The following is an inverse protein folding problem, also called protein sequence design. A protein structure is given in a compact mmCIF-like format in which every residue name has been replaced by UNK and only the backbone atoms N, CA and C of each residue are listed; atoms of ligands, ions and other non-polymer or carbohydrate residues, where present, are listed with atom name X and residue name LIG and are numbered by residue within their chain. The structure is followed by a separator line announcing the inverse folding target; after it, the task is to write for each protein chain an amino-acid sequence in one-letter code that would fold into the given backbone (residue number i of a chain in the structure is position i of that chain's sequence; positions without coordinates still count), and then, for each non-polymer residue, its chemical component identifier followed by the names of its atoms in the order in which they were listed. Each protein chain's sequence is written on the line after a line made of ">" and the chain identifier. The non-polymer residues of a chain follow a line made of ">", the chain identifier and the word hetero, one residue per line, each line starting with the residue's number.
data_IF_413022493609
#
_entry.id   IF_413022493609
#
_cell.length_a   1.000
_cell.length_b   1.000
_cell.length_c   1.000
_cell.angle_alpha   90.00
_cell.angle_beta   90.00
_cell.angle_gamma   90.00
#
_symmetry.space_group_name_H-M   'P 1'
#
loop_
_entity.id
_entity.type
_entity.pdbx_description
1 polymer ?
#
# COMPACT_ATOMS: atom_id res chain seq x y z
N UNK A 1 -0.21 0.16 5.39
CA UNK A 1 -0.84 -1.26 5.34
C UNK A 1 -0.84 -1.90 6.83
N UNK A 2 -0.68 -2.83 6.72
CA UNK A 2 -0.61 -4.01 8.03
C UNK A 2 -0.33 -5.36 7.48
N UNK A 3 0.58 -6.10 8.06
CA UNK A 3 1.13 -7.15 7.59
C UNK A 3 0.67 -8.08 9.45
N UNK A 4 -0.12 -8.87 9.36
CA UNK A 4 -0.84 -9.70 10.14
C UNK A 4 0.24 -10.93 10.12
N UNK A 5 0.45 -11.68 11.45
CA UNK A 5 0.81 -13.34 11.18
C UNK A 5 -0.63 -13.54 12.61
N UNK A 6 -0.69 -15.08 11.35
CA UNK A 6 -1.72 -15.37 12.09
C UNK A 6 -1.15 -16.02 13.56
N UNK A 7 -1.83 -15.96 14.52
CA UNK A 7 -1.39 -16.77 15.77
C UNK A 7 -1.28 -18.31 15.59
N UNK A 8 -0.52 -18.95 15.57
CA UNK A 8 -0.06 -20.25 15.82
C UNK A 8 -1.11 -20.69 17.06
N UNK A 9 -2.29 -21.91 16.83
CA UNK A 9 -2.73 -22.38 18.27
C UNK A 9 -1.84 -23.41 18.23
N UNK A 10 -1.30 -23.50 19.42
CA UNK A 10 -0.62 -24.37 19.44
C UNK A 10 -1.15 -25.00 20.09
N UNK A 11 -1.35 -26.62 19.56
CA UNK A 11 -1.79 -27.93 19.75
C UNK A 11 -1.64 -28.10 21.47
N UNK A 12 -2.66 -27.63 22.07
CA UNK A 12 -2.85 -28.24 23.72
C UNK A 12 -2.66 -29.46 24.26
N UNK A 13 -1.23 -30.12 24.35
CA UNK A 13 -1.17 -31.46 24.56
C UNK A 13 -1.83 -31.16 26.23
N UNK A 14 -2.73 -32.16 26.69
CA UNK A 14 -3.20 -32.58 28.02
C UNK A 14 -1.64 -32.78 28.68
N UNK A 15 -1.60 -31.48 29.64
CA UNK A 15 -0.54 -31.36 30.43
C UNK A 15 -1.34 -32.08 32.04
N UNK A 16 -1.14 -33.75 32.59
CA UNK A 16 -1.25 -34.27 33.77
C UNK A 16 -0.48 -33.17 34.72
N UNK A 17 -1.47 -32.59 35.74
CA UNK A 17 -0.93 -32.02 36.81
C UNK A 17 -0.25 -32.34 37.68
N UNK A 18 1.57 -31.91 37.85
CA UNK A 18 2.28 -31.78 38.96
C UNK A 18 2.72 -30.77 39.64
N UNK A 19 2.58 -30.17 40.81
CA UNK A 19 2.46 -28.67 41.25
C UNK A 19 3.77 -29.27 41.36
N UNK A 20 4.86 -28.27 41.20
CA UNK A 20 6.14 -27.92 41.64
C UNK A 20 6.47 -26.26 41.46
N UNK A 21 6.69 -25.72 42.16
CA UNK A 21 6.96 -24.09 42.44
C UNK A 21 8.14 -24.08 41.48
N UNK A 22 7.92 -23.42 40.77
CA UNK A 22 9.30 -22.72 39.68
C UNK A 22 8.82 -21.18 39.39
N UNK A 23 9.75 -20.33 39.63
CA UNK A 23 9.56 -18.78 39.52
C UNK A 23 9.28 -18.61 37.74
N UNK A 24 8.40 -17.50 37.86
CA UNK A 24 7.91 -17.14 36.59
C UNK A 24 8.54 -15.82 35.80
N UNK A 25 9.60 -16.78 35.14
CA UNK A 25 10.39 -15.94 34.10
C UNK A 25 9.25 -15.32 33.49
N UNK A 26 8.56 -14.26 33.56
CA UNK A 26 8.27 -13.68 32.33
C UNK A 26 8.94 -13.68 30.84
N UNK A 27 8.83 -14.20 30.26
CA UNK A 27 9.56 -14.73 28.99
C UNK A 27 8.87 -13.27 28.15
N UNK A 28 9.23 -12.52 28.35
CA UNK A 28 9.14 -11.38 27.39
C UNK A 28 9.38 -11.74 25.64
N UNK A 29 7.94 -12.19 25.33
CA UNK A 29 8.17 -12.88 23.69
C UNK A 29 9.07 -11.26 22.86
N UNK A 30 10.30 -11.77 22.43
CA UNK A 30 10.31 -10.94 21.38
C UNK A 30 9.91 -10.67 20.23
N UNK A 31 9.54 -9.27 19.99
CA UNK A 31 8.60 -8.55 18.93
C UNK A 31 9.11 -9.04 17.76
N UNK A 32 8.43 -10.28 17.20
CA UNK A 32 9.28 -10.48 15.49
C UNK A 32 9.32 -9.24 15.29
N UNK A 33 10.47 -8.66 14.71
CA UNK A 33 10.19 -7.53 13.77
C UNK A 33 10.85 -8.48 12.32
N UNK A 34 10.47 -7.69 11.21
CA UNK A 34 11.06 -8.22 9.77
C UNK A 34 11.60 -6.54 9.54
N UNK A 35 12.67 -6.93 8.33
CA UNK A 35 13.05 -5.98 7.31
C UNK A 35 12.15 -6.17 6.18
N UNK A 36 11.82 -4.91 5.48
CA UNK A 36 11.23 -4.80 3.88
C UNK A 36 11.91 -3.97 3.03
N UNK A 37 12.07 -3.86 1.78
CA UNK A 37 12.12 -3.12 0.99
C UNK A 37 10.61 -3.50 0.02
N UNK A 38 9.82 -2.30 -0.59
CA UNK A 38 9.24 -1.92 -2.12
C UNK A 38 9.86 -1.11 -2.91
N UNK A 39 9.29 -1.62 -4.01
CA UNK A 39 9.42 -1.24 -5.17
C UNK A 39 7.88 -0.99 -6.38
N UNK A 40 7.18 0.07 -7.02
CA UNK A 40 5.91 -0.13 -7.21
C UNK A 40 6.01 0.29 -8.39
N UNK A 41 5.61 -0.57 -9.32
CA UNK A 41 5.56 -0.07 -10.83
C UNK A 41 3.67 -0.31 -11.29
N UNK A 42 3.78 1.11 -12.03
CA UNK A 42 2.90 1.34 -12.53
C UNK A 42 2.38 0.77 -13.77
N UNK A 43 1.07 0.13 -13.99
CA UNK A 43 0.38 -0.78 -15.65
C UNK A 43 -1.07 -0.76 -15.77
N UNK A 44 -1.30 -1.10 -16.55
CA UNK A 44 -2.36 -1.26 -17.14
C UNK A 44 -3.58 -0.64 -16.83
N UNK A 45 -3.25 0.71 -17.18
CA UNK A 45 -4.66 2.05 -17.44
C UNK A 45 -5.53 1.75 -18.32
N UNK A 46 -6.73 2.23 -17.89
CA UNK A 46 -7.72 1.86 -18.94
C UNK A 46 -8.30 3.37 -19.11
N UNK A 47 -8.61 3.19 -20.70
CA UNK A 47 -8.79 4.51 -20.99
C UNK A 47 -7.71 5.23 -21.13
N UNK A 48 -7.65 6.32 -21.40
CA UNK A 48 -6.46 7.53 -21.59
C UNK A 48 -5.16 7.28 -22.33
N UNK A 49 -4.55 7.95 -22.88
CA UNK A 49 -3.14 7.65 -23.28
C UNK A 49 -2.00 8.38 -22.42
N UNK A 50 -1.79 7.27 -21.72
CA UNK A 50 -0.71 6.89 -20.26
C UNK A 50 0.64 7.05 -20.81
N UNK A 51 1.57 7.83 -20.11
CA UNK A 51 3.34 7.60 -20.49
C UNK A 51 3.67 7.16 -19.17
N UNK A 52 4.67 6.00 -18.92
CA UNK A 52 4.97 5.44 -17.88
C UNK A 52 6.76 5.97 -17.92
N UNK A 53 6.80 5.81 -16.90
CA UNK A 53 8.65 6.03 -16.61
C UNK A 53 8.85 5.60 -14.78
N UNK A 54 10.45 4.87 -15.36
CA UNK A 54 10.65 4.15 -14.40
C UNK A 54 11.99 5.00 -13.93
N UNK A 55 11.79 5.98 -13.95
CA UNK A 55 13.12 6.95 -12.76
C UNK A 55 13.39 6.99 -11.45
N UNK A 56 13.80 7.77 -10.49
CA UNK A 56 13.67 7.75 -8.92
C UNK A 56 12.39 7.84 -8.36
N UNK A 57 11.14 8.17 -9.21
CA UNK A 57 10.04 8.00 -8.48
C UNK A 57 9.04 7.34 -9.87
N UNK A 58 8.38 5.73 -9.77
CA UNK A 58 8.27 5.23 -10.70
C UNK A 58 6.98 5.82 -11.22
N UNK A 59 6.49 6.11 -12.47
CA UNK A 59 5.28 7.32 -13.00
C UNK A 59 4.75 6.80 -13.85
N UNK A 60 3.05 7.54 -13.57
CA UNK A 60 2.60 6.99 -14.82
C UNK A 60 2.02 8.33 -14.94
N UNK A 61 2.16 8.90 -15.99
CA UNK A 61 1.39 10.51 -16.88
C UNK A 61 0.57 10.62 -17.43
N UNK A 62 -0.35 11.66 -17.89
CA UNK A 62 -1.57 11.80 -18.62
C UNK A 62 -2.06 13.40 -19.01
N UNK A 63 -2.76 13.56 -19.94
CA UNK A 63 -2.93 14.95 -20.06
C UNK A 63 -1.90 15.54 -21.40
N UNK A 64 -2.55 16.36 -22.02
CA UNK A 64 -1.93 16.89 -23.19
C UNK A 64 -0.74 18.63 -22.78
N UNK A 65 -0.99 18.61 -21.80
CA UNK A 65 -0.44 20.06 -20.80
C UNK A 65 1.16 19.74 -20.32
N UNK A 66 2.14 20.45 -20.40
CA UNK A 66 2.93 20.53 -19.66
C UNK A 66 2.83 21.51 -18.12
N UNK A 67 3.32 21.26 -16.86
CA UNK A 67 3.61 19.80 -16.39
C UNK A 67 2.38 18.67 -16.97
N UNK A 68 2.68 17.65 -16.98
CA UNK A 68 1.29 16.78 -17.28
C UNK A 68 0.80 16.01 -15.99
N UNK A 69 -0.04 15.67 -15.61
CA UNK A 69 -0.98 15.45 -14.42
C UNK A 69 -0.19 13.62 -14.53
N UNK A 70 -0.44 13.44 -13.30
CA UNK A 70 0.14 11.79 -13.12
C UNK A 70 0.01 11.43 -11.66
N UNK A 71 0.39 10.07 -11.24
CA UNK A 71 0.76 9.10 -10.37
C UNK A 71 2.30 9.16 -9.91
N UNK A 72 2.72 9.45 -8.79
CA UNK A 72 4.02 8.96 -8.40
C UNK A 72 4.21 8.18 -7.12
N UNK A 73 4.91 6.61 -7.31
CA UNK A 73 5.24 5.91 -6.48
C UNK A 73 6.56 5.62 -5.71
N UNK A 74 6.99 6.11 -4.96
CA UNK A 74 7.99 6.13 -4.21
C UNK A 74 8.30 4.51 -2.76
N UNK A 75 8.85 3.93 -3.45
CA UNK A 75 8.78 2.98 -2.68
C UNK A 75 9.75 3.15 -0.91
N UNK A 76 9.90 2.25 0.22
CA UNK A 76 10.47 2.28 0.67
C UNK A 76 11.05 0.85 1.66
N UNK A 77 12.14 1.44 2.44
CA UNK A 77 12.75 0.03 3.38
C UNK A 77 12.86 0.61 4.56
N UNK A 78 12.55 -0.25 5.65
CA UNK A 78 12.93 0.02 6.62
C UNK A 78 12.77 -1.69 7.40
N UNK A 79 12.31 -1.75 8.99
CA UNK A 79 11.81 -2.41 9.87
C UNK A 79 10.33 -2.20 9.63
N UNK A 80 9.43 -3.60 10.49
CA UNK A 80 8.35 -3.40 10.40
C UNK A 80 8.02 -4.59 11.87
N UNK A 81 6.65 -4.41 12.43
CA UNK A 81 6.24 -5.44 13.50
C UNK A 81 5.13 -5.94 12.96
N UNK A 82 4.96 -7.34 12.97
CA UNK A 82 3.58 -7.84 12.99
C UNK A 82 2.54 -7.00 13.85
N UNK A 83 1.19 -7.19 12.89
CA UNK A 83 0.01 -6.71 13.44
C UNK A 83 -0.16 -5.02 13.73
N UNK A 84 1.05 -4.19 13.32
CA UNK A 84 1.10 -3.13 13.53
C UNK A 84 1.17 -2.36 12.54
N UNK A 85 0.57 -1.05 12.05
CA UNK A 85 0.81 -0.34 10.67
C UNK A 85 1.97 -0.59 9.92
N UNK A 86 2.29 -0.40 8.82
CA UNK A 86 3.16 -0.66 7.50
C UNK A 86 3.27 0.80 6.77
N UNK A 87 3.98 1.55 6.65
CA UNK A 87 4.27 2.80 5.38
C UNK A 87 4.63 1.71 4.49
N UNK A 88 4.07 1.59 3.43
CA UNK A 88 4.84 0.75 2.24
C UNK A 88 6.19 2.04 1.15
N UNK A 89 5.22 2.95 1.29
CA UNK A 89 6.03 4.09 0.20
C UNK A 89 4.82 5.38 0.16
N UNK A 90 5.92 6.31 -0.70
CA UNK A 90 4.38 7.53 -1.08
C UNK A 90 3.90 7.42 -1.97
N UNK A 91 2.77 7.64 -1.92
CA UNK A 91 2.06 8.14 -3.24
C UNK A 91 2.05 9.25 -3.20
N UNK A 92 2.24 10.29 -4.56
CA UNK A 92 2.40 11.40 -4.84
C UNK A 92 1.11 11.78 -5.81
N UNK A 93 0.03 12.66 -6.18
CA UNK A 93 -0.62 12.77 -6.82
C UNK A 93 -0.22 14.19 -7.77
N UNK A 94 -0.18 14.25 -8.80
CA UNK A 94 0.53 15.72 -9.98
C UNK A 94 -1.09 16.06 -10.24
N UNK A 95 -1.59 16.50 -9.88
CA UNK A 95 -2.51 17.65 -10.15
C UNK A 95 -2.24 18.81 -11.12
N UNK A 96 -2.34 18.81 -12.44
CA UNK A 96 -2.08 19.27 -13.55
C UNK A 96 -3.12 20.06 -14.65
N UNK A 97 -3.49 20.77 -15.20
CA UNK A 97 -4.16 20.82 -16.56
C UNK A 97 -4.17 19.84 -17.27
N UNK A 98 -5.03 18.57 -17.80
CA UNK A 98 -4.87 18.03 -18.76
C UNK A 98 -5.83 17.90 -19.89
N UNK A 99 -6.44 18.96 -19.91
CA UNK A 99 -7.43 19.40 -21.58
C UNK A 99 -8.51 18.34 -21.60
N UNK A 100 -8.37 17.44 -22.77
CA UNK A 100 -9.76 16.87 -23.12
C UNK A 100 -9.72 15.44 -22.11
N UNK A 101 -10.74 15.50 -21.40
CA UNK A 101 -10.67 14.16 -19.85
C UNK A 101 -11.11 13.00 -20.60
N UNK A 102 -11.88 13.09 -21.57
CA UNK A 102 -12.70 11.67 -22.48
C UNK A 102 -11.28 11.28 -22.57
N UNK A 103 -10.27 11.65 -23.29
CA UNK A 103 -9.43 10.72 -24.52
C UNK A 103 -7.71 11.34 -23.80
N UNK A 104 -7.87 11.44 -22.56
CA UNK A 104 -6.23 12.10 -22.12
C UNK A 104 -6.11 11.47 -20.87
N UNK A 105 -7.05 10.75 -19.90
CA UNK A 105 -7.08 11.04 -18.62
C UNK A 105 -7.92 9.02 -18.60
N UNK A 106 -7.09 8.26 -17.93
CA UNK A 106 -6.97 7.10 -17.53
C UNK A 106 -8.06 6.86 -16.41
N UNK A 107 -9.03 6.09 -16.49
CA UNK A 107 -10.38 6.45 -15.59
C UNK A 107 -9.68 5.21 -14.33
N UNK A 108 -8.79 4.01 -14.69
CA UNK A 108 -8.26 3.10 -13.58
C UNK A 108 -6.94 3.13 -14.00
N UNK A 109 -6.05 2.77 -13.15
CA UNK A 109 -4.46 2.12 -13.12
C UNK A 109 -3.83 1.47 -12.47
N UNK A 110 -3.26 0.60 -12.58
CA UNK A 110 -2.78 -0.81 -11.59
C UNK A 110 -1.32 0.08 -11.26
N UNK A 111 -0.68 -0.20 -9.81
CA UNK A 111 -0.12 0.06 -9.39
C UNK A 111 0.20 -1.43 -8.59
N UNK A 112 1.41 -2.17 -9.13
CA UNK A 112 1.48 -3.46 -8.57
C UNK A 112 3.33 -3.28 -7.44
N UNK A 113 3.06 -3.27 -6.60
CA UNK A 113 4.02 -3.36 -5.29
C UNK A 113 5.03 -4.61 -5.00
N UNK A 114 5.70 -4.67 -5.32
CA UNK A 114 6.71 -5.83 -5.00
C UNK A 114 6.97 -5.33 -3.85
N UNK A 115 6.73 -6.06 -2.45
CA UNK A 115 7.11 -6.56 -1.51
C UNK A 115 8.28 -7.73 -0.65
N UNK A 116 9.39 -6.89 -0.65
CA UNK A 116 10.65 -7.79 -0.17
C UNK A 116 10.67 -7.88 0.96
N UNK A 117 10.53 -9.19 2.06
CA UNK A 117 10.75 -9.15 3.04
C UNK A 117 11.41 -9.99 3.61
N UNK A 118 12.00 -9.93 4.58
CA UNK A 118 12.92 -10.86 5.34
C UNK A 118 12.47 -11.06 6.78
N UNK A 119 12.04 -12.45 6.94
CA UNK A 119 11.43 -12.69 8.00
C UNK A 119 12.20 -13.77 8.77
N UNK A 120 12.58 -13.76 9.70
CA UNK A 120 13.21 -15.14 10.58
C UNK A 120 14.77 -15.35 9.36
N UNK A 121 15.43 -14.88 9.02
CA UNK A 121 16.59 -14.88 7.82
C UNK A 121 15.60 -15.52 6.26
N UNK A 122 15.05 -15.61 6.67
CA UNK A 122 14.42 -15.92 4.90
C UNK A 122 13.65 -15.09 4.34
N UNK A 123 14.53 -14.90 3.21
CA UNK A 123 14.09 -13.95 2.05
C UNK A 123 12.46 -14.40 1.54
N UNK A 124 11.44 -13.19 1.46
CA UNK A 124 10.53 -13.52 0.71
C UNK A 124 10.38 -12.25 -0.37
N UNK A 125 9.85 -12.60 -1.34
CA UNK A 125 9.26 -11.87 -2.28
C UNK A 125 7.74 -11.78 -2.76
N UNK A 126 6.75 -10.82 -2.81
CA UNK A 126 5.33 -11.37 -3.28
C UNK A 126 4.82 -9.90 -3.95
N UNK A 127 4.65 -10.29 -4.75
CA UNK A 127 3.76 -8.65 -5.30
C UNK A 127 2.68 -8.66 -5.36
N UNK A 128 1.85 -7.54 -5.25
CA UNK A 128 0.76 -6.74 -4.87
C UNK A 128 0.18 -6.13 -6.03
N UNK A 129 -1.16 -5.80 -6.37
CA UNK A 129 -1.64 -5.57 -7.67
C UNK A 129 -3.15 -4.64 -7.10
N UNK A 130 -2.86 -3.35 -6.62
CA UNK A 130 -3.57 -2.48 -6.73
C UNK A 130 -4.31 -1.15 -7.64
N UNK A 131 -5.41 -1.47 -8.03
CA UNK A 131 -6.14 -0.58 -9.15
C UNK A 131 -6.80 0.44 -8.02
N UNK A 132 -6.16 1.84 -8.92
CA UNK A 132 -6.29 3.63 -8.47
C UNK A 132 -7.87 3.65 -9.70
N UNK A 133 -8.73 4.36 -9.17
CA UNK A 133 -9.85 5.15 -10.03
C UNK A 133 -9.03 6.65 -9.88
N UNK A 134 -8.68 6.82 -11.20
CA UNK A 134 -8.81 8.52 -11.78
C UNK A 134 -10.17 9.32 -11.80
N UNK A 135 -9.75 10.40 -11.05
CA UNK A 135 -10.75 11.79 -11.29
C UNK A 135 -10.25 13.15 -12.03
N UNK A 136 -10.22 13.54 -13.23
CA UNK A 136 -9.83 14.79 -13.22
C UNK A 136 -11.26 15.30 -13.35
N UNK A 137 -11.68 16.61 -12.00
CA UNK A 137 -12.69 17.40 -12.43
C UNK A 137 -12.38 18.82 -13.49
N UNK A 138 -13.74 18.49 -13.74
CA UNK A 138 -13.56 20.78 -14.74
C UNK A 138 -13.09 21.02 -13.43
N UNK A 139 -11.66 22.63 -14.09
CA UNK A 139 -11.64 23.60 -12.79
C UNK A 139 -12.79 24.13 -12.47
N UNK A 140 -14.10 25.10 -13.45
CA UNK A 140 -14.76 26.03 -13.21
C UNK A 140 -16.04 25.31 -12.65
N UNK A 141 -16.50 24.49 -12.20
CA UNK A 141 -17.43 23.64 -12.19
C UNK A 141 -18.42 24.55 -10.44
N UNK A 142 -19.41 24.73 -10.15
CA UNK A 142 -19.87 25.28 -8.97
C UNK A 142 -21.25 24.34 -8.54
N UNK A 143 -21.03 23.78 -7.25
CA UNK A 143 -20.13 23.47 -6.17
C UNK A 143 -19.19 22.25 -6.79
N UNK A 144 -18.03 22.66 -6.49
CA UNK A 144 -16.48 21.61 -6.36
C UNK A 144 -17.31 20.32 -6.16
N UNK A 145 -16.69 18.97 -6.50
CA UNK A 145 -17.28 17.80 -6.65
C UNK A 145 -16.50 17.42 -5.51
N UNK A 146 -15.06 17.67 -4.80
CA UNK A 146 -14.00 17.22 -3.67
C UNK A 146 -14.16 19.10 -2.77
N UNK A 147 -13.71 18.38 -1.77
CA UNK A 147 -13.46 19.56 -1.05
C UNK A 147 -12.32 20.16 -1.63
N UNK A 148 -12.53 21.26 -2.04
CA UNK A 148 -12.06 22.33 -2.48
C UNK A 148 -12.24 23.87 -2.62
N UNK A 149 -11.58 24.48 -3.50
CA UNK A 149 -12.19 25.90 -4.22
C UNK A 149 -11.84 25.78 -5.77
N UNK A 150 -12.34 26.19 -6.02
CA UNK A 150 -11.94 26.09 -7.90
C UNK A 150 -10.42 27.20 -7.89
N UNK A 151 -9.56 26.73 -8.82
CA UNK A 151 -9.70 25.38 -9.45
C UNK A 151 -10.14 23.94 -8.84
N UNK A 152 -11.01 23.04 -8.97
CA UNK A 152 -11.79 22.34 -8.56
C UNK A 152 -10.54 20.72 -8.09
N UNK A 153 -10.53 20.35 -7.18
CA UNK A 153 -9.19 19.57 -6.83
C UNK A 153 -9.67 18.14 -7.67
N UNK A 154 -9.38 17.65 -8.09
CA UNK A 154 -9.04 15.70 -8.56
C UNK A 154 -8.85 15.08 -7.51
N UNK A 155 -9.22 13.71 -7.80
CA UNK A 155 -9.20 12.61 -6.29
C UNK A 155 -8.69 11.30 -7.29
N UNK A 156 -8.33 10.53 -6.59
CA UNK A 156 -7.59 8.90 -6.90
C UNK A 156 -8.51 8.18 -5.87
N UNK A 157 -8.92 7.11 -6.00
CA UNK A 157 -9.52 6.02 -4.81
C UNK A 157 -8.57 4.73 -5.27
N UNK A 158 -8.54 4.01 -4.20
CA UNK A 158 -8.60 2.65 -3.85
C UNK A 158 -9.71 1.83 -4.66
N UNK A 159 -9.60 0.89 -5.34
CA UNK A 159 -11.00 0.01 -5.71
C UNK A 159 -10.57 -1.33 -5.69
N UNK A 160 -9.70 -1.64 -5.59
CA UNK A 160 -10.13 -3.05 -4.51
C UNK A 160 -8.70 -3.05 -3.29
N UNK A 161 -8.72 -2.53 -2.24
CA UNK A 161 -8.48 -2.41 -0.70
C UNK A 161 -8.23 -3.83 -0.01
N UNK A 162 -9.14 -5.07 -0.22
CA UNK A 162 -9.79 -6.20 -0.01
C UNK A 162 -8.90 -7.19 -0.57
N UNK A 163 -7.88 -7.13 -1.13
CA UNK A 163 -7.29 -8.56 -1.65
C UNK A 163 -6.03 -9.04 -0.90
N UNK A 164 -6.90 -9.89 0.04
CA UNK A 164 -6.06 -10.52 1.17
C UNK A 164 -5.41 -11.41 0.66
N UNK A 165 -4.17 -10.97 0.36
CA UNK A 165 -2.78 -11.55 0.35
C UNK A 165 -2.20 -12.27 0.79
N UNK A 166 -2.31 -13.45 1.41
CA UNK A 166 -2.23 -14.43 2.72
C UNK A 166 -1.10 -15.45 2.46
N UNK A 167 -0.09 -15.37 2.82
CA UNK A 167 1.35 -16.57 2.07
C UNK A 167 1.82 -17.19 3.44
N UNK A 168 2.36 -17.99 3.11
CA UNK A 168 3.37 -18.55 4.23
C UNK A 168 4.32 -18.88 4.43
N UNK A 169 5.50 -18.40 5.52
CA UNK A 169 6.93 -18.93 5.24
C UNK A 169 7.05 -19.46 6.71
N UNK A 170 8.03 -20.51 6.57
CA UNK A 170 8.34 -21.57 7.75
C UNK A 170 6.59 -22.00 8.77
N UNK A 171 5.89 -22.43 7.43
CA UNK A 171 5.03 -23.20 8.44
C UNK A 171 4.07 -22.12 8.93
N UNK A 172 4.19 -20.38 9.56
CA UNK A 172 3.09 -19.65 9.24
C UNK A 172 2.65 -18.76 8.75
N UNK A 173 1.41 -18.53 8.61
CA UNK A 173 0.45 -17.82 7.65
C UNK A 173 0.77 -16.11 8.30
N UNK A 174 0.64 -15.29 7.01
CA UNK A 174 0.99 -14.16 6.94
C UNK A 174 -0.31 -13.51 6.68
N UNK A 175 -0.76 -12.49 6.70
CA UNK A 175 -2.08 -11.53 5.59
C UNK A 175 -1.43 -10.28 5.42
N UNK A 176 -1.18 -9.55 4.18
CA UNK A 176 -0.81 -8.08 3.82
C UNK A 176 -2.64 -7.71 3.84
N UNK A 177 -2.57 -6.50 4.59
CA UNK A 177 -3.87 -5.88 4.15
C UNK A 177 -3.53 -3.96 4.08
N UNK A 178 -4.27 -4.25 2.68
CA UNK A 178 -4.36 -2.49 2.29
C UNK A 178 -5.44 -1.56 2.84
N UNK A 179 -4.75 -0.54 3.94
CA UNK A 179 -5.71 0.34 4.75
C UNK A 179 -5.87 1.39 4.11
N UNK A 180 -5.21 2.02 3.18
CA UNK A 180 -5.43 3.39 2.65
C UNK A 180 -4.46 4.26 2.64
N UNK A 181 -4.66 5.56 2.33
CA UNK A 181 -3.76 6.85 2.42
C UNK A 181 -3.66 6.97 3.85
N UNK A 182 -2.35 8.07 4.49
CA UNK A 182 -2.29 8.26 5.79
C UNK A 182 -1.48 9.86 5.52
N UNK A 183 -2.09 10.86 5.96
CA UNK A 183 -1.39 12.30 5.80
C UNK A 183 0.42 12.08 6.62
N UNK A 184 0.50 11.73 7.13
CA UNK A 184 1.66 11.35 8.30
C UNK A 184 2.13 10.27 8.19
N UNK A 185 3.54 9.67 8.14
CA UNK A 185 4.09 8.91 8.40
C UNK A 185 4.13 7.71 10.15
N UNK A 186 2.88 8.84 10.81
CA UNK A 186 2.60 8.81 11.74
C UNK A 186 0.89 8.17 11.88
N UNK A 187 0.62 6.91 12.34
CA UNK A 187 0.47 5.96 11.52
C UNK A 187 -1.71 5.87 11.55
N UNK A 188 -2.24 7.38 11.71
CA UNK A 188 -3.49 6.72 11.73
C UNK A 188 -3.72 7.23 10.29
N UNK A 189 -5.15 6.36 10.01
CA UNK A 189 -5.95 6.26 8.88
C UNK A 189 -6.31 7.62 8.60
N UNK A 190 -6.17 8.18 7.46
CA UNK A 190 -7.53 9.56 7.27
C UNK A 190 -8.52 8.74 6.17
#
# INVERSE_FOLDING_TARGET
>A
MKLMQATSTALAKPLQMVVLALGFNFVATAVQAFTFSTIGTWNNAIGGNVTYTTDTENRVSWGQYAPPSGLGFTGKTGTGDFNNLLELGQLRHFNNPVGFIELTVPQTVDLTVALNLLINNEPITRNFTYSLRVVETPDDVLPCPYQSVTPCADAVFWQNTSSSNSFTVSGVDYTLELLGFSNTSALLPV
#
